data_IF_965648517934
#
_entry.id   IF_965648517934
#
_cell.length_a   1.000
_cell.length_b   1.000
_cell.length_c   1.000
_cell.angle_alpha   90.00
_cell.angle_beta   90.00
_cell.angle_gamma   90.00
#
_symmetry.space_group_name_H-M   'P 1'
#
loop_
_entity.id
_entity.type
_entity.pdbx_description
1 polymer ?
#
# COMPACT_ATOMS: atom_id res chain seq x y z
N UNK A 1 29.13 20.45 1.99
CA UNK A 1 29.37 18.85 2.51
C UNK A 1 27.80 18.25 3.48
N UNK A 2 26.69 18.49 2.90
CA UNK A 2 25.17 18.25 3.73
C UNK A 2 25.71 16.89 4.19
N UNK A 3 25.58 16.84 5.36
CA UNK A 3 25.46 15.38 6.64
C UNK A 3 23.92 14.97 5.97
N UNK A 4 24.41 13.61 5.68
CA UNK A 4 22.99 12.62 5.15
C UNK A 4 22.09 12.34 6.47
N UNK A 5 21.66 13.11 7.40
CA UNK A 5 20.44 12.62 8.53
C UNK A 5 19.44 11.96 7.72
N UNK A 6 18.64 12.60 6.77
CA UNK A 6 17.59 12.57 6.19
C UNK A 6 17.77 10.87 5.76
N UNK A 7 18.66 10.61 5.22
CA UNK A 7 18.69 9.18 4.45
C UNK A 7 19.17 7.84 6.14
N UNK A 8 19.69 8.76 6.71
CA UNK A 8 19.70 7.17 8.26
C UNK A 8 18.14 7.58 8.67
N UNK A 9 17.95 8.37 9.00
CA UNK A 9 16.03 8.46 8.94
C UNK A 9 15.42 7.67 8.50
N UNK A 10 15.27 7.79 6.93
CA UNK A 10 14.63 6.52 6.13
C UNK A 10 15.21 4.99 6.25
N UNK A 11 16.65 4.78 6.21
CA UNK A 11 16.61 3.30 6.58
C UNK A 11 16.43 2.97 7.67
N UNK A 12 16.02 4.17 8.64
CA UNK A 12 15.62 3.47 10.25
C UNK A 12 13.88 3.23 9.62
N UNK A 13 13.10 3.94 9.16
CA UNK A 13 11.85 3.87 9.11
C UNK A 13 11.63 2.71 7.98
N UNK A 14 12.68 1.95 6.67
CA UNK A 14 12.61 1.22 6.19
C UNK A 14 12.97 -0.19 6.52
N UNK A 15 14.02 -0.13 7.60
CA UNK A 15 14.18 -0.65 8.77
C UNK A 15 12.78 -1.61 9.76
N UNK A 16 11.94 -0.51 9.74
CA UNK A 16 10.92 -1.18 10.62
C UNK A 16 9.48 -1.60 9.96
N UNK A 17 9.80 -0.96 8.39
CA UNK A 17 9.00 -1.54 7.15
C UNK A 17 8.94 -2.75 6.89
N UNK A 18 9.99 -2.54 6.52
CA UNK A 18 10.92 -3.90 6.42
C UNK A 18 10.70 -5.21 7.41
N UNK A 19 10.68 -4.80 9.05
CA UNK A 19 10.42 -6.07 9.96
C UNK A 19 9.54 -6.28 9.87
N UNK A 20 8.02 -5.36 9.65
CA UNK A 20 7.02 -5.29 10.01
C UNK A 20 6.02 -6.53 8.54
N UNK A 21 6.82 -6.25 7.38
CA UNK A 21 6.72 -7.31 6.27
C UNK A 21 7.34 -8.17 6.43
N UNK A 22 8.60 -8.43 7.21
CA UNK A 22 9.32 -9.48 7.62
C UNK A 22 8.25 -10.29 8.68
N UNK A 23 7.84 -9.62 9.62
CA UNK A 23 6.84 -10.40 10.64
C UNK A 23 5.47 -11.16 10.08
N UNK A 24 4.93 -10.09 8.68
CA UNK A 24 3.60 -10.56 8.27
C UNK A 24 4.13 -11.97 7.06
N UNK A 25 5.34 -11.85 6.63
CA UNK A 25 6.01 -12.63 5.66
C UNK A 25 6.20 -13.83 6.47
N UNK A 26 6.71 -13.63 7.66
CA UNK A 26 6.94 -15.23 8.68
C UNK A 26 5.50 -16.07 9.30
N UNK A 27 4.32 -14.87 9.68
CA UNK A 27 3.12 -14.97 10.01
C UNK A 27 2.83 -15.85 8.67
N UNK A 28 2.83 -15.48 7.18
CA UNK A 28 2.20 -16.18 6.25
C UNK A 28 3.00 -17.64 5.85
N UNK A 29 4.17 -17.62 5.92
CA UNK A 29 5.21 -18.64 5.88
C UNK A 29 5.29 -19.60 6.63
N UNK A 30 4.35 -19.66 8.03
CA UNK A 30 3.56 -20.66 8.38
C UNK A 30 5.14 -20.86 9.87
N UNK A 31 6.23 -19.68 9.92
CA UNK A 31 7.05 -20.08 10.99
C UNK A 31 6.74 -19.01 12.01
N UNK A 32 6.78 -20.30 12.99
CA UNK A 32 5.86 -19.78 14.32
C UNK A 32 7.14 -18.54 14.86
N UNK A 33 6.33 -17.50 14.94
CA UNK A 33 6.50 -16.10 16.03
C UNK A 33 7.68 -16.55 17.43
N UNK A 34 8.59 -15.26 18.05
CA UNK A 34 9.20 -15.12 18.77
C UNK A 34 8.46 -15.16 20.04
N UNK A 35 8.11 -15.76 21.08
CA UNK A 35 7.75 -15.63 22.47
C UNK A 35 7.57 -14.39 22.82
N UNK A 36 6.04 -14.04 22.92
CA UNK A 36 5.48 -13.19 23.49
C UNK A 36 5.97 -13.45 25.12
N UNK A 37 6.04 -12.82 25.93
CA UNK A 37 6.30 -12.89 27.04
C UNK A 37 5.14 -13.64 27.81
N UNK A 38 5.48 -14.35 28.65
CA UNK A 38 3.82 -15.44 29.04
C UNK A 38 3.24 -14.26 29.99
N UNK A 39 1.93 -14.15 30.45
CA UNK A 39 1.46 -13.54 31.23
C UNK A 39 -0.40 -14.59 31.43
N UNK A 40 -0.13 -15.28 32.26
CA UNK A 40 -1.03 -16.48 32.90
C UNK A 40 -1.58 -17.24 32.25
N UNK A 41 -1.17 -18.41 31.51
CA UNK A 41 -2.26 -19.57 31.78
C UNK A 41 -3.75 -19.80 31.48
N UNK A 42 -4.04 -19.10 30.73
CA UNK A 42 -5.27 -19.23 29.70
C UNK A 42 -4.68 -19.27 28.18
N UNK A 43 -4.66 -20.77 27.56
CA UNK A 43 -4.02 -21.36 26.03
C UNK A 43 -4.75 -20.56 25.29
N UNK A 44 -4.10 -19.35 24.77
CA UNK A 44 -4.22 -18.37 23.59
C UNK A 44 -4.41 -19.31 22.39
N UNK A 45 -5.39 -19.76 22.02
CA UNK A 45 -5.69 -20.18 20.57
C UNK A 45 -6.09 -19.09 19.54
N UNK A 46 -4.50 -18.73 18.75
CA UNK A 46 -4.40 -18.52 18.12
C UNK A 46 -5.25 -18.97 16.69
N UNK A 47 -6.20 -17.86 15.95
CA UNK A 47 -7.19 -18.04 15.10
C UNK A 47 -6.51 -18.82 13.90
N UNK A 48 -6.45 -19.83 13.67
CA UNK A 48 -5.47 -20.24 11.83
C UNK A 48 -5.74 -19.37 10.71
N UNK A 49 -4.64 -19.44 9.98
CA UNK A 49 -4.46 -18.65 8.98
C UNK A 49 -6.23 -19.00 8.19
N UNK A 50 -6.74 -20.03 7.84
CA UNK A 50 -7.85 -20.12 7.42
C UNK A 50 -9.31 -19.38 7.78
N UNK A 51 -9.32 -18.97 9.37
CA UNK A 51 -9.78 -18.70 10.20
C UNK A 51 -10.14 -17.07 9.72
N UNK A 52 -8.71 -16.57 10.27
CA UNK A 52 -8.58 -15.33 9.32
C UNK A 52 -8.98 -14.97 7.91
N UNK A 53 -8.97 -15.74 7.53
CA UNK A 53 -9.46 -15.17 5.95
C UNK A 53 -10.88 -15.11 5.91
N UNK A 54 -11.63 -16.30 6.34
CA UNK A 54 -13.09 -16.10 6.27
C UNK A 54 -13.58 -15.26 7.02
N UNK A 55 -12.92 -14.37 8.26
CA UNK A 55 -13.17 -13.63 9.35
C UNK A 55 -13.32 -12.05 8.92
N UNK A 56 -12.17 -11.83 7.57
CA UNK A 56 -11.32 -10.81 6.67
C UNK A 56 -12.75 -10.58 5.65
N UNK A 57 -12.89 -11.99 4.66
CA UNK A 57 -13.93 -11.86 3.88
C UNK A 57 -15.18 -11.95 3.82
N UNK A 58 -15.52 -11.99 5.12
CA UNK A 58 -17.20 -12.10 5.58
C UNK A 58 -17.67 -10.27 5.97
N UNK A 59 -16.22 -9.40 6.15
CA UNK A 59 -16.68 -8.17 6.73
C UNK A 59 -16.69 -7.58 5.26
N UNK A 60 -15.65 -7.80 4.24
CA UNK A 60 -15.04 -7.54 3.12
C UNK A 60 -16.54 -7.47 1.83
N UNK A 61 -17.20 -9.03 1.98
CA UNK A 61 -18.12 -9.65 0.49
C UNK A 61 -19.10 -8.57 0.61
N UNK A 62 -19.42 -7.02 1.05
CA UNK A 62 -20.60 -7.18 1.30
C UNK A 62 -20.35 -5.46 0.57
N UNK A 63 -18.41 -5.11 0.56
CA UNK A 63 -18.10 -3.52 -0.06
C UNK A 63 -18.13 -4.28 -1.84
N UNK A 64 -18.56 -2.56 -2.00
CA UNK A 64 -18.56 -2.52 -3.88
C UNK A 64 -16.81 -2.15 -4.09
N UNK A 65 -16.84 -2.55 -5.39
CA UNK A 65 -15.41 -2.31 -6.17
C UNK A 65 -15.64 -0.79 -6.73
N UNK A 66 -15.02 0.11 -6.77
CA UNK A 66 -14.87 1.29 -7.16
C UNK A 66 -14.01 1.48 -8.30
N UNK A 67 -14.51 3.00 -9.14
CA UNK A 67 -14.31 2.95 -10.35
C UNK A 67 -13.34 4.65 -10.00
N UNK A 68 -12.40 5.02 -11.13
CA UNK A 68 -11.54 6.01 -10.36
C UNK A 68 -12.37 7.33 -10.91
N UNK A 69 -13.42 6.83 -11.19
CA UNK A 69 -14.54 8.33 -11.20
C UNK A 69 -14.96 8.87 -9.89
N UNK A 70 -14.83 7.32 -8.86
CA UNK A 70 -15.58 8.01 -7.28
C UNK A 70 -15.01 9.18 -7.04
N UNK A 71 -13.55 8.80 -7.74
CA UNK A 71 -12.38 10.53 -6.93
C UNK A 71 -12.97 11.71 -7.05
N UNK A 72 -13.96 11.92 -8.43
CA UNK A 72 -13.87 12.91 -8.88
C UNK A 72 -15.39 14.05 -8.11
N UNK A 73 -16.17 13.36 -7.12
CA UNK A 73 -17.13 13.83 -6.42
C UNK A 73 -16.74 13.61 -4.92
N UNK A 74 -17.17 13.71 -3.82
CA UNK A 74 -16.47 14.17 -2.34
C UNK A 74 -17.61 13.35 -1.74
N UNK A 75 -18.58 12.69 -1.96
CA UNK A 75 -19.65 11.77 -1.48
C UNK A 75 -19.04 10.47 -1.92
N UNK A 76 -18.48 10.12 -3.17
CA UNK A 76 -18.31 8.94 -3.50
C UNK A 76 -16.95 8.65 -2.71
N UNK A 77 -15.62 9.52 -3.01
CA UNK A 77 -14.61 9.70 -2.21
C UNK A 77 -14.51 8.99 -0.85
N UNK A 78 -15.59 10.37 -0.24
CA UNK A 78 -15.51 10.17 1.31
C UNK A 78 -16.08 8.36 1.52
N UNK A 79 -16.99 7.85 0.54
CA UNK A 79 -17.63 6.75 0.95
C UNK A 79 -16.72 5.41 0.57
N UNK A 80 -15.35 5.57 -0.63
CA UNK A 80 -14.40 5.12 -1.36
C UNK A 80 -13.81 5.13 0.96
N UNK A 81 -12.99 6.00 0.97
CA UNK A 81 -12.19 6.62 2.17
C UNK A 81 -12.78 5.77 3.52
N UNK A 82 -14.13 6.02 3.93
CA UNK A 82 -14.56 5.05 4.46
C UNK A 82 -14.63 3.71 4.64
N UNK A 83 -14.28 3.28 3.35
CA UNK A 83 -14.75 1.67 2.65
C UNK A 83 -12.63 1.32 3.56
N UNK A 84 -12.19 2.17 2.48
CA UNK A 84 -10.53 1.68 3.41
C UNK A 84 -10.18 1.71 4.85
N UNK A 85 -10.93 3.28 5.43
CA UNK A 85 -10.52 2.96 7.17
C UNK A 85 -11.43 1.78 7.48
N UNK A 86 -12.43 1.28 6.95
CA UNK A 86 -12.64 0.19 7.87
C UNK A 86 -12.45 -1.00 7.46
N UNK A 87 -11.12 -1.17 6.26
CA UNK A 87 -10.56 -1.91 6.34
C UNK A 87 -9.00 -2.05 7.54
N UNK A 88 -8.68 -0.65 7.26
CA UNK A 88 -7.63 -0.56 8.38
C UNK A 88 -8.03 -0.74 9.71
N UNK A 89 -9.20 -0.77 10.21
CA UNK A 89 -9.99 -0.70 11.68
C UNK A 89 -10.13 -2.26 11.60
N UNK A 90 -10.27 -3.43 11.23
CA UNK A 90 -10.30 -4.64 10.60
C UNK A 90 -9.03 -4.87 11.16
N UNK A 91 -7.36 -4.66 10.40
CA UNK A 91 -6.57 -4.82 10.60
C UNK A 91 -5.37 -4.64 11.42
N UNK A 92 -6.22 -3.43 12.21
CA UNK A 92 -5.96 -3.06 13.85
C UNK A 92 -6.13 -3.79 14.48
N UNK A 93 -7.68 -4.36 14.61
CA UNK A 93 -8.60 -4.86 15.47
C UNK A 93 -7.54 -6.65 15.65
N UNK A 94 -7.36 -7.33 14.36
CA UNK A 94 -7.02 -8.45 14.29
C UNK A 94 -5.97 -8.93 13.83
N UNK A 95 -4.52 -8.28 13.65
CA UNK A 95 -3.27 -8.42 14.07
C UNK A 95 -2.89 -7.39 14.90
N UNK A 96 -3.52 -6.87 15.52
CA UNK A 96 -2.09 -6.26 16.65
C UNK A 96 -1.64 -4.72 16.13
N UNK A 97 -2.18 -4.47 14.80
CA UNK A 97 -1.47 -3.35 13.95
C UNK A 97 -1.97 -1.85 14.76
N UNK A 98 -1.43 -0.27 14.19
CA UNK A 98 -1.34 0.69 14.39
C UNK A 98 -1.62 1.31 13.56
N UNK A 99 -1.98 1.21 12.27
CA UNK A 99 -2.11 1.56 10.69
C UNK A 99 -3.21 3.29 11.02
N UNK A 100 -2.35 4.61 10.87
CA UNK A 100 -3.28 5.52 11.23
C UNK A 100 -4.54 5.49 9.86
N UNK A 101 -6.12 5.58 10.23
CA UNK A 101 -7.02 5.87 9.37
C UNK A 101 -6.60 7.35 8.42
N UNK A 102 -7.13 7.24 7.26
CA UNK A 102 -6.55 8.42 6.42
C UNK A 102 -8.41 9.14 6.70
N UNK A 103 -7.55 10.64 6.97
CA UNK A 103 -8.72 11.29 7.47
C UNK A 103 -8.52 12.39 6.24
N UNK A 104 -9.98 13.27 5.78
CA UNK A 104 -9.55 14.22 4.83
C UNK A 104 -10.83 14.65 5.06
N UNK A 105 -10.90 16.27 5.18
CA UNK A 105 -12.05 16.67 5.22
C UNK A 105 -12.19 17.90 4.02
N UNK A 106 -13.17 18.04 3.91
CA UNK A 106 -14.03 18.71 2.89
C UNK A 106 -13.41 19.43 1.97
N UNK A 107 -12.60 20.86 2.84
CA UNK A 107 -12.09 21.93 2.53
C UNK A 107 -10.80 21.20 2.30
N UNK A 108 -10.05 20.52 3.03
CA UNK A 108 -8.94 19.71 2.10
C UNK A 108 -9.01 19.37 0.86
N UNK A 109 -10.56 18.56 0.47
CA UNK A 109 -11.44 17.64 -0.45
C UNK A 109 -11.09 19.30 -1.78
N UNK A 110 -12.02 20.06 -1.36
CA UNK A 110 -11.82 20.82 -2.39
C UNK A 110 -10.36 21.59 -2.44
N UNK A 111 -9.99 21.34 -1.88
CA UNK A 111 -8.69 22.14 -2.51
C UNK A 111 -7.45 21.62 -3.09
N UNK A 112 -7.63 20.06 -2.87
CA UNK A 112 -6.68 19.07 -3.60
C UNK A 112 -7.40 18.73 -4.84
N UNK A 113 -8.60 18.54 -4.47
CA UNK A 113 -9.39 18.22 -6.37
C UNK A 113 -9.29 19.63 -7.63
N UNK A 114 -8.97 20.60 -6.93
CA UNK A 114 -8.99 21.42 -7.55
C UNK A 114 -7.59 21.62 -8.45
N UNK A 115 -6.60 20.89 -7.49
CA UNK A 115 -5.35 20.85 -8.01
C UNK A 115 -4.97 19.45 -8.33
N UNK A 116 -5.69 18.36 -9.15
CA UNK A 116 -5.71 17.15 -9.25
C UNK A 116 -4.87 15.99 -8.47
N UNK A 117 -4.40 16.62 -6.95
CA UNK A 117 -3.62 16.26 -6.36
C UNK A 117 -4.33 14.94 -5.22
N UNK A 118 -6.00 15.17 -5.22
CA UNK A 118 -6.62 13.75 -4.77
C UNK A 118 -6.42 13.04 -5.42
N UNK A 119 -6.80 12.76 -7.21
CA UNK A 119 -6.67 11.81 -7.84
C UNK A 119 -5.26 11.15 -7.71
N UNK A 120 -4.06 12.32 -7.78
CA UNK A 120 -2.87 11.62 -7.72
C UNK A 120 -2.56 11.13 -6.73
N UNK A 121 -2.95 11.80 -5.28
CA UNK A 121 -2.79 10.62 -4.29
C UNK A 121 -3.21 9.30 -3.77
N UNK A 122 -4.27 9.76 -4.51
CA UNK A 122 -5.43 8.20 -3.73
C UNK A 122 -6.54 7.26 -5.10
N UNK A 123 -5.56 7.33 -6.58
CA UNK A 123 -6.08 6.87 -7.16
C UNK A 123 -5.16 5.30 -7.15
N UNK A 124 -3.76 5.46 -6.85
CA UNK A 124 -2.92 4.55 -6.43
C UNK A 124 -4.04 3.40 -5.71
N UNK A 125 -5.00 3.65 -4.32
CA UNK A 125 -5.36 2.74 -3.77
C UNK A 125 -6.44 1.93 -4.55
N UNK A 126 -6.87 2.48 -5.43
CA UNK A 126 -8.25 1.49 -6.26
C UNK A 126 -7.90 0.38 -6.56
N UNK A 127 -6.54 0.60 -7.54
CA UNK A 127 -6.20 -0.75 -7.65
C UNK A 127 -6.49 -2.23 -6.86
N UNK A 128 -6.12 -1.87 -5.74
CA UNK A 128 -5.67 -2.85 -4.44
C UNK A 128 -6.74 -2.74 -3.73
N UNK A 129 -7.43 -2.08 -3.62
CA UNK A 129 -8.89 -2.09 -2.92
C UNK A 129 -9.48 -3.26 -3.58
N UNK A 130 -10.10 -2.42 -5.06
CA UNK A 130 -10.61 -3.29 -6.34
C UNK A 130 -10.23 -5.43 -5.81
N UNK A 131 -8.76 -5.22 -5.70
CA UNK A 131 -8.52 -6.81 -5.99
C UNK A 131 -8.76 -7.21 -4.49
N UNK A 132 -8.31 -6.72 -3.72
CA UNK A 132 -8.74 -7.21 -2.29
C UNK A 132 -10.09 -7.43 -1.76
N UNK A 133 -11.05 -6.64 -2.50
CA UNK A 133 -12.53 -6.60 -2.55
C UNK A 133 -13.17 -8.18 -3.08
N UNK A 134 -12.49 -8.13 -4.54
CA UNK A 134 -12.54 -9.57 -5.58
C UNK A 134 -12.10 -10.59 -4.95
N UNK A 135 -10.92 -10.55 -4.37
CA UNK A 135 -9.98 -11.87 -3.66
C UNK A 135 -11.22 -12.11 -2.36
N UNK A 136 -12.03 -11.08 -1.55
CA UNK A 136 -12.48 -11.73 -0.32
C UNK A 136 -14.35 -12.38 -1.13
N UNK A 137 -14.75 -11.78 -2.18
CA UNK A 137 -15.86 -12.38 -2.71
C UNK A 137 -15.88 -13.54 -2.85
N UNK A 138 -14.92 -13.74 -4.02
CA UNK A 138 -14.07 -15.25 -4.16
C UNK A 138 -13.73 -16.38 -3.31
N UNK A 139 -13.01 -15.45 -2.01
CA UNK A 139 -12.57 -16.68 -1.33
C UNK A 139 -13.27 -18.32 -1.36
N UNK A 140 -12.67 -19.25 -1.44
CA UNK A 140 -12.71 -20.59 -1.14
C UNK A 140 -11.87 -21.50 -0.07
N UNK A 141 -12.26 -21.36 0.85
CA UNK A 141 -11.68 -21.83 2.23
C UNK A 141 -11.51 -23.24 2.34
N UNK A 142 -11.55 -23.55 1.13
CA UNK A 142 -10.60 -25.37 0.92
C UNK A 142 -9.76 -24.90 -0.39
N UNK A 143 -9.52 -23.48 -0.98
CA UNK A 143 -8.44 -23.69 -1.41
C UNK A 143 -7.73 -22.79 -0.99
N UNK A 144 -6.48 -23.21 -0.57
CA UNK A 144 -4.97 -22.72 -0.52
C UNK A 144 -4.36 -21.25 -1.28
N UNK A 145 -4.77 -21.43 -2.73
CA UNK A 145 -4.24 -20.28 -3.37
C UNK A 145 -5.68 -19.31 -3.51
N UNK A 146 -6.81 -19.49 -2.67
CA UNK A 146 -7.85 -18.25 -3.00
C UNK A 146 -7.35 -17.40 -1.80
N UNK A 147 -7.05 -18.32 -0.75
CA UNK A 147 -6.95 -17.72 0.91
C UNK A 147 -5.56 -17.14 0.87
N UNK A 148 -4.36 -17.64 -0.03
CA UNK A 148 -2.77 -16.71 -0.18
C UNK A 148 -3.23 -15.66 -1.10
N UNK A 149 -4.26 -15.41 -2.16
CA UNK A 149 -4.48 -14.31 -2.57
C UNK A 149 -5.75 -12.91 -2.09
N UNK A 150 -5.88 -13.26 -0.99
CA UNK A 150 -6.79 -12.41 -0.18
C UNK A 150 -5.44 -11.92 0.71
N UNK A 151 -4.47 -12.61 1.11
CA UNK A 151 -3.79 -12.02 1.93
C UNK A 151 -2.61 -11.36 1.39
N UNK A 152 -2.55 -11.55 0.30
CA UNK A 152 -1.39 -10.90 -0.86
C UNK A 152 -2.21 -9.27 -0.69
N UNK A 153 -3.09 -9.37 -1.52
CA UNK A 153 -3.89 -8.19 -1.62
C UNK A 153 -3.99 -7.27 -0.37
N UNK A 154 -4.57 -7.65 0.00
CA UNK A 154 -4.37 -7.36 2.19
C UNK A 154 -3.14 -6.50 2.13
N UNK A 155 -1.96 -7.40 1.64
CA UNK A 155 -0.38 -6.57 1.91
C UNK A 155 -0.05 -5.36 1.05
N UNK A 156 -0.48 -5.47 -0.33
CA UNK A 156 -0.68 -4.75 -1.63
C UNK A 156 -1.52 -3.43 -0.71
N UNK A 157 -2.72 -3.77 -0.25
CA UNK A 157 -3.33 -2.51 -0.14
C UNK A 157 -2.53 -2.09 1.21
N UNK A 158 -2.41 -3.07 1.92
CA UNK A 158 -1.67 -2.09 3.19
C UNK A 158 -0.58 -1.12 3.33
N UNK A 159 0.56 -1.81 1.70
CA UNK A 159 1.65 -1.20 1.78
C UNK A 159 0.97 -0.16 1.18
N UNK A 160 0.13 0.05 -0.06
CA UNK A 160 0.06 1.58 -0.30
C UNK A 160 -0.69 2.80 0.83
N UNK A 161 -1.63 2.03 1.84
CA UNK A 161 -1.73 2.65 2.86
C UNK A 161 -0.63 3.57 3.93
N UNK A 162 0.11 2.41 3.83
CA UNK A 162 1.36 3.37 4.63
C UNK A 162 1.91 4.06 3.76
N UNK A 163 2.19 4.06 2.80
CA UNK A 163 2.68 4.67 1.61
C UNK A 163 2.43 6.30 1.71
N UNK A 164 0.89 5.80 1.63
CA UNK A 164 0.10 7.60 1.58
C UNK A 164 0.28 7.93 2.66
N UNK A 165 0.65 7.54 4.16
CA UNK A 165 0.19 7.86 4.79
C UNK A 165 1.57 8.26 5.60
N UNK A 166 2.55 8.23 5.23
CA UNK A 166 4.35 7.85 5.62
C UNK A 166 4.65 9.37 4.56
N UNK A 167 4.01 9.90 3.48
CA UNK A 167 4.78 10.17 2.06
C UNK A 167 5.59 9.83 1.65
N UNK A 168 6.15 8.52 1.80
CA UNK A 168 7.39 7.74 1.41
C UNK A 168 7.30 8.01 -0.10
N UNK A 169 5.97 7.40 -0.20
CA UNK A 169 5.32 7.60 -1.76
C UNK A 169 6.48 8.89 -2.74
N UNK A 170 5.86 10.32 -2.21
CA UNK A 170 6.37 11.29 -2.83
C UNK A 170 8.26 11.56 -2.70
N UNK A 171 8.36 10.76 -1.49
CA UNK A 171 9.77 11.22 -0.99
C UNK A 171 10.85 10.33 -2.28
N UNK A 172 10.20 9.18 -2.08
CA UNK A 172 11.10 7.89 -3.19
C UNK A 172 10.81 8.11 -4.39
N UNK A 173 10.20 8.48 -4.84
CA UNK A 173 9.10 9.01 -6.51
C UNK A 173 10.16 9.81 -6.62
N UNK A 174 10.14 11.38 -5.73
CA UNK A 174 11.22 12.35 -6.16
C UNK A 174 12.53 12.21 -6.01
N UNK A 175 13.00 11.43 -5.14
CA UNK A 175 14.50 11.00 -5.43
C UNK A 175 14.89 10.15 -6.80
N UNK A 176 13.78 8.91 -7.21
CA UNK A 176 14.08 8.59 -8.04
C UNK A 176 14.15 9.99 -9.80
N UNK A 177 13.09 10.86 -9.27
CA UNK A 177 12.79 11.83 -10.31
C UNK A 177 14.17 12.79 -10.49
N UNK A 178 14.43 12.93 -9.11
CA UNK A 178 16.02 13.63 -9.25
C UNK A 178 17.08 13.04 -9.74
N UNK A 179 17.69 11.31 -9.70
CA UNK A 179 18.23 10.86 -10.47
C UNK A 179 18.06 10.77 -11.76
N UNK A 180 16.95 10.47 -12.26
CA UNK A 180 16.52 10.48 -14.02
C UNK A 180 17.14 11.94 -13.95
N UNK A 181 16.57 12.83 -13.38
CA UNK A 181 17.09 14.19 -14.01
C UNK A 181 18.48 14.48 -14.32
N UNK A 182 19.20 14.09 -12.88
CA UNK A 182 20.66 14.30 -13.25
C UNK A 182 21.40 13.44 -14.40
N UNK A 183 20.90 12.17 -14.15
CA UNK A 183 21.49 10.94 -15.54
C UNK A 183 21.23 11.71 -16.73
N UNK A 184 19.63 11.92 -16.95
CA UNK A 184 19.77 12.49 -18.61
C UNK A 184 19.58 13.77 -18.39
N UNK A 185 20.00 14.35 -17.92
CA UNK A 185 20.82 15.88 -18.45
C UNK A 185 19.31 16.79 -19.05
N UNK A 186 18.12 15.96 -17.93
CA UNK A 186 16.59 16.74 -18.76
C UNK A 186 16.61 18.43 -18.00
N UNK A 187 17.76 18.73 -17.06
CA UNK A 187 18.13 20.61 -17.11
C UNK A 187 18.14 21.28 -18.28
N UNK A 188 18.60 20.29 -19.66
CA UNK A 188 18.98 21.03 -20.49
C UNK A 188 17.77 21.35 -21.66
N UNK A 189 16.58 21.01 -20.98
CA UNK A 189 14.99 20.86 -21.81
C UNK A 189 14.75 22.40 -21.10
N UNK A 190 15.08 22.92 -19.96
CA UNK A 190 14.81 24.55 -19.62
C UNK A 190 15.23 24.80 -20.53
N UNK A 191 16.12 25.54 -21.31
CA UNK A 191 17.31 26.17 -21.73
C UNK A 191 16.25 26.42 -22.96
N UNK A 192 15.54 25.13 -23.74
CA UNK A 192 15.22 24.77 -25.16
C UNK A 192 13.88 25.73 -24.85
N UNK A 193 13.04 24.79 -24.06
CA UNK A 193 11.10 25.47 -23.84
C UNK A 193 10.70 26.09 -23.01
N UNK A 194 11.75 26.37 -21.93
CA UNK A 194 11.61 27.60 -20.73
C UNK A 194 10.86 26.86 -19.31
N UNK A 195 10.91 27.17 -18.14
CA UNK A 195 10.67 26.41 -17.11
C UNK A 195 9.45 25.83 -17.11
N UNK A 196 7.93 26.35 -17.97
CA UNK A 196 6.50 25.65 -18.00
C UNK A 196 6.94 24.22 -18.19
N UNK A 197 7.42 24.09 -19.31
CA UNK A 197 7.99 23.00 -20.32
C UNK A 197 8.57 21.89 -19.65
N UNK A 198 9.74 22.38 -18.84
CA UNK A 198 10.57 21.16 -18.08
C UNK A 198 9.76 21.02 -16.61
N UNK A 199 9.13 22.04 -15.96
CA UNK A 199 8.27 21.86 -14.97
C UNK A 199 7.48 20.47 -15.64
N UNK A 200 6.78 20.78 -16.38
CA UNK A 200 5.48 19.28 -16.81
C UNK A 200 5.80 18.42 -16.99
N UNK A 201 7.42 18.05 -17.93
CA UNK A 201 7.79 17.22 -18.10
C UNK A 201 8.49 16.51 -16.68
N UNK A 202 9.08 17.15 -15.75
CA UNK A 202 9.57 16.25 -14.52
C UNK A 202 8.15 15.97 -14.12
N UNK A 203 7.15 16.40 -13.72
CA UNK A 203 5.71 16.11 -13.06
C UNK A 203 4.98 14.80 -14.23
N UNK A 204 5.71 14.79 -15.15
CA UNK A 204 5.35 12.87 -15.29
C UNK A 204 6.28 12.01 -15.54
N UNK A 205 7.58 12.58 -15.22
CA UNK A 205 8.60 11.55 -15.10
C UNK A 205 8.17 11.04 -13.83
N UNK A 206 7.46 12.25 -12.62
CA UNK A 206 7.16 11.84 -11.20
C UNK A 206 6.20 10.97 -11.31
N UNK A 207 4.99 11.49 -11.90
CA UNK A 207 3.81 10.02 -12.18
C UNK A 207 4.10 8.77 -12.37
N UNK A 208 5.13 8.72 -13.50
CA UNK A 208 5.41 6.98 -14.05
C UNK A 208 6.72 6.61 -13.21
N UNK A 209 6.96 7.16 -12.47
CA UNK A 209 8.50 6.79 -11.35
C UNK A 209 7.15 6.54 -10.29
N UNK A 210 6.19 6.97 -9.45
CA UNK A 210 5.65 6.96 -8.53
C UNK A 210 4.60 5.04 -8.76
N UNK A 211 4.00 5.45 -10.67
CA UNK A 211 3.30 4.01 -10.85
C UNK A 211 4.35 2.62 -10.87
N UNK A 212 5.53 3.28 -11.32
CA UNK A 212 6.38 2.24 -11.80
C UNK A 212 6.98 1.80 -9.99
N UNK A 213 7.30 1.90 -9.08
CA UNK A 213 7.17 1.98 -8.20
C UNK A 213 6.53 0.93 -7.36
N UNK A 214 5.02 1.45 -7.87
CA UNK A 214 3.74 0.73 -7.20
C UNK A 214 3.89 -0.98 -7.78
N UNK A 215 3.64 -0.78 -8.92
CA UNK A 215 3.79 -1.73 -10.32
C UNK A 215 4.92 -2.84 -10.18
N UNK A 216 5.94 -2.66 -10.04
CA UNK A 216 7.09 -3.16 -10.23
C UNK A 216 7.31 -4.10 -8.71
N UNK A 217 6.95 -3.31 -7.93
CA UNK A 217 7.59 -3.85 -6.67
C UNK A 217 6.12 -5.30 -6.57
N UNK A 218 4.80 -5.00 -7.04
CA UNK A 218 3.96 -6.62 -7.13
C UNK A 218 4.10 -7.48 -7.87
N UNK A 219 4.58 -7.07 -9.07
CA UNK A 219 5.12 -8.74 -9.85
C UNK A 219 6.21 -9.17 -9.48
N UNK A 220 6.87 -8.42 -9.04
CA UNK A 220 8.41 -9.33 -7.93
C UNK A 220 7.47 -9.86 -6.33
N UNK A 221 7.23 -9.22 -5.73
CA UNK A 221 6.78 -10.52 -4.85
C UNK A 221 5.77 -11.67 -5.37
N UNK A 222 4.77 -11.38 -6.43
CA UNK A 222 3.85 -12.19 -6.40
C UNK A 222 4.67 -13.48 -7.39
N UNK A 223 5.92 -12.95 -7.94
CA UNK A 223 6.80 -14.13 -9.02
C UNK A 223 7.26 -15.16 -7.80
N UNK A 224 7.87 -13.89 -6.64
CA UNK A 224 8.26 -14.85 -5.47
C UNK A 224 7.60 -15.88 -4.71
N UNK A 225 6.27 -15.55 -4.25
CA UNK A 225 5.08 -16.18 -3.48
C UNK A 225 5.03 -17.43 -4.40
N UNK A 226 4.93 -17.22 -5.78
CA UNK A 226 4.42 -18.56 -6.74
C UNK A 226 5.52 -19.48 -6.88
N UNK A 227 6.50 -18.75 -6.37
CA UNK A 227 8.05 -19.90 -6.73
C UNK A 227 8.30 -20.38 -5.14
N UNK A 228 8.18 -19.76 -3.91
CA UNK A 228 7.63 -20.62 -2.66
C UNK A 228 6.64 -21.64 -2.75
N UNK A 229 5.52 -21.32 -2.89
CA UNK A 229 4.42 -22.20 -2.68
C UNK A 229 4.57 -23.48 -3.76
N UNK A 230 4.95 -23.25 -4.95
CA UNK A 230 6.09 -24.46 -5.64
C UNK A 230 6.34 -25.21 -4.58
N UNK A 231 7.75 -24.90 -4.22
CA UNK A 231 8.41 -25.86 -3.99
C UNK A 231 8.41 -26.36 -2.59
N UNK A 232 7.12 -26.00 -1.56
CA UNK A 232 6.50 -26.78 -0.74
C UNK A 232 5.40 -27.72 -1.15
N UNK A 233 5.13 -27.94 -2.15
CA UNK A 233 4.54 -28.57 -2.85
C UNK A 233 4.75 -30.02 -3.33
#
# INVERSE_FOLDING_TARGET
MFKNKSLLSYLKVMKKVISIFLVLILILSGCTQPEIKPQNTGKIILPSKKDIAILISDELKNFNTIDSSALNNFEDFQNFISNVNRIIDIANENFGTDFKRIEVEEREFKKLSKTAHIVEKYTPLIGPYNELIISAKNLDPKDESSINELYVNTLFLGGDIFLINSGAIHKASFEITRELNNKLGLAAARGICGDACYSMLLSKIYQITNRAVIVGTKDKIMNWIRNETKKNN
#
